data_IF_593659467900
#
_entry.id   IF_593659467900
#
_cell.length_a   1.000
_cell.length_b   1.000
_cell.length_c   1.000
_cell.angle_alpha   90.00
_cell.angle_beta   90.00
_cell.angle_gamma   90.00
#
_symmetry.space_group_name_H-M   'P 1'
#
loop_
_entity.id
_entity.type
_entity.pdbx_description
1 polymer ?
#
# COMPACT_ATOMS: atom_id res chain seq x y z
N UNK A 1 3.66 -14.59 -26.66
CA UNK A 1 3.24 -13.76 -25.16
C UNK A 1 3.89 -13.29 -24.45
N UNK A 2 4.40 -12.07 -24.38
CA UNK A 2 5.49 -11.58 -23.22
C UNK A 2 4.09 -11.39 -21.95
N UNK A 3 4.43 -12.31 -20.82
CA UNK A 3 4.09 -11.49 -19.71
C UNK A 3 4.46 -10.20 -19.10
N UNK A 4 3.51 -9.74 -19.39
CA UNK A 4 3.03 -8.18 -19.11
C UNK A 4 3.41 -7.80 -17.28
N UNK A 5 4.44 -8.31 -16.70
CA UNK A 5 4.66 -8.10 -15.39
C UNK A 5 3.84 -6.78 -14.95
N UNK A 6 2.94 -6.51 -14.07
CA UNK A 6 2.40 -5.82 -13.57
C UNK A 6 3.38 -4.82 -12.63
N UNK A 7 3.97 -3.68 -13.51
CA UNK A 7 4.42 -2.68 -13.41
C UNK A 7 4.19 -2.18 -11.78
N UNK A 8 4.92 -2.26 -10.89
CA UNK A 8 4.87 -1.43 -9.80
C UNK A 8 4.57 -0.28 -9.62
N UNK A 9 3.34 0.73 -9.05
CA UNK A 9 2.77 2.13 -8.80
C UNK A 9 2.52 2.58 -7.59
N UNK A 10 2.56 3.43 -7.53
CA UNK A 10 2.52 4.58 -6.96
C UNK A 10 1.35 5.48 -6.65
N UNK A 11 0.07 5.51 -5.85
CA UNK A 11 -0.99 6.46 -6.68
C UNK A 11 -0.31 8.35 -6.17
N UNK A 12 -0.58 9.26 -7.01
CA UNK A 12 -0.45 10.57 -6.73
C UNK A 12 -1.44 10.81 -6.51
N UNK A 13 -1.86 11.62 -5.22
CA UNK A 13 -3.01 12.32 -4.83
C UNK A 13 -3.29 13.60 -5.51
N UNK A 14 -1.89 14.21 -5.93
CA UNK A 14 -1.89 15.98 -7.04
C UNK A 14 -1.83 15.62 -8.54
N UNK A 15 -2.46 16.81 -9.22
CA UNK A 15 -2.52 16.54 -10.35
C UNK A 15 -1.51 16.50 -11.68
N UNK A 16 0.18 16.67 -10.57
CA UNK A 16 1.17 16.62 -11.82
C UNK A 16 2.04 15.30 -11.93
N UNK A 17 2.06 14.55 -13.07
CA UNK A 17 3.23 13.82 -12.71
C UNK A 17 4.38 13.76 -12.61
N UNK A 18 4.69 13.88 -11.37
CA UNK A 18 6.00 13.53 -10.67
C UNK A 18 6.88 12.20 -11.16
N UNK A 19 7.89 12.35 -12.07
CA UNK A 19 8.77 11.27 -12.25
C UNK A 19 9.95 10.93 -10.85
N UNK A 20 9.46 10.40 -10.30
CA UNK A 20 10.24 9.80 -8.79
C UNK A 20 11.27 9.50 -9.78
N UNK A 21 12.40 9.80 -9.06
CA UNK A 21 14.31 9.31 -9.74
C UNK A 21 14.26 7.97 -9.32
N UNK A 22 13.52 7.37 -8.63
CA UNK A 22 13.84 6.24 -8.36
C UNK A 22 12.97 4.92 -9.97
N UNK A 23 12.54 5.78 -10.74
CA UNK A 23 11.47 5.32 -11.82
C UNK A 23 10.31 4.32 -11.53
N UNK A 24 9.69 4.30 -10.41
CA UNK A 24 8.55 3.62 -10.13
C UNK A 24 7.78 4.92 -10.81
N UNK A 25 6.79 3.93 -11.79
CA UNK A 25 5.47 4.47 -12.04
C UNK A 25 4.15 5.03 -10.95
N UNK A 26 3.74 6.34 -11.52
CA UNK A 26 2.79 6.78 -10.79
C UNK A 26 1.53 7.05 -11.04
N UNK A 27 0.45 6.92 -10.57
CA UNK A 27 -0.57 7.06 -11.50
C UNK A 27 -1.51 8.02 -11.02
N UNK A 28 -2.75 8.51 -11.68
CA UNK A 28 -3.38 9.55 -11.18
C UNK A 28 -4.88 8.89 -10.87
N UNK A 29 -6.33 10.08 -10.11
CA UNK A 29 -7.55 9.16 -9.93
C UNK A 29 -8.11 9.21 -11.31
N UNK A 30 -7.75 10.10 -12.12
CA UNK A 30 -8.26 9.98 -13.53
C UNK A 30 -7.70 8.77 -14.67
N UNK A 31 -6.65 8.39 -14.27
CA UNK A 31 -6.25 7.19 -14.89
C UNK A 31 -7.28 5.79 -14.44
N UNK A 32 -7.50 5.40 -12.97
CA UNK A 32 -7.93 4.84 -12.66
C UNK A 32 -9.28 4.70 -12.61
N UNK A 33 -9.96 5.74 -13.05
CA UNK A 33 -11.13 5.62 -13.35
C UNK A 33 -11.71 5.53 -15.02
N UNK A 34 -10.70 5.75 -15.54
CA UNK A 34 -10.44 5.53 -17.38
C UNK A 34 -10.36 3.61 -17.29
N UNK A 35 -9.35 3.59 -16.20
CA UNK A 35 -8.86 1.70 -16.13
C UNK A 35 -10.04 0.95 -15.71
N UNK A 36 -10.64 1.33 -14.49
CA UNK A 36 -11.91 0.30 -14.28
C UNK A 36 -12.97 0.29 -15.13
N UNK A 37 -13.48 2.05 -15.40
CA UNK A 37 -14.45 1.82 -16.96
C UNK A 37 -14.37 1.10 -17.72
N UNK A 38 -13.07 1.43 -18.48
CA UNK A 38 -12.17 0.58 -19.91
C UNK A 38 -12.51 -1.48 -19.74
N UNK A 39 -12.20 -1.63 -18.24
CA UNK A 39 -12.57 -3.02 -18.09
C UNK A 39 -13.34 -3.47 -17.60
N UNK A 40 -14.56 -2.80 -17.23
CA UNK A 40 -15.92 -2.98 -16.37
C UNK A 40 -15.71 -3.73 -14.62
N UNK A 41 -14.35 -2.76 -14.25
CA UNK A 41 -14.11 -2.93 -12.64
C UNK A 41 -14.95 -2.30 -11.98
N UNK A 42 -15.33 -2.49 -11.07
CA UNK A 42 -15.55 -1.93 -9.92
C UNK A 42 -14.79 -1.10 -8.74
N UNK A 43 -13.91 -1.73 -8.26
CA UNK A 43 -12.31 -1.28 -7.79
C UNK A 43 -11.23 -1.99 -7.98
N UNK A 44 -9.87 -1.19 -7.76
CA UNK A 44 -8.87 -2.10 -7.98
C UNK A 44 -8.38 -2.16 -6.18
N UNK A 45 -8.09 -3.41 -5.49
CA UNK A 45 -7.50 -3.48 -3.70
C UNK A 45 -5.88 -3.27 -4.75
N UNK A 46 -5.23 -2.97 -3.61
CA UNK A 46 -3.76 -2.51 -3.66
C UNK A 46 -3.11 -2.71 -2.51
N UNK A 47 -2.14 -2.56 -2.71
CA UNK A 47 -1.42 -2.31 -1.23
C UNK A 47 -0.11 -1.21 -1.60
N UNK A 48 1.16 -1.93 -1.27
CA UNK A 48 2.67 -0.80 -0.85
C UNK A 48 3.01 0.54 -0.91
N UNK A 49 1.59 1.12 -0.50
CA UNK A 49 2.07 2.58 0.09
C UNK A 49 1.47 2.62 1.53
N UNK A 50 2.45 2.78 2.32
CA UNK A 50 1.93 2.69 3.93
C UNK A 50 0.75 3.85 3.57
N UNK A 51 -0.23 4.01 4.62
CA UNK A 51 -1.30 4.58 5.45
C UNK A 51 -1.84 4.33 6.51
N UNK A 52 -2.11 5.67 7.12
CA UNK A 52 -1.58 5.95 8.66
C UNK A 52 -2.62 4.85 9.53
N UNK A 53 -4.09 4.64 8.30
CA UNK A 53 -5.14 3.91 9.16
C UNK A 53 -5.34 2.54 8.46
N UNK A 54 -4.14 1.94 8.33
CA UNK A 54 -4.01 0.52 7.69
C UNK A 54 -4.72 0.64 6.20
N UNK A 55 -5.94 1.22 5.99
CA UNK A 55 -6.39 1.29 4.83
C UNK A 55 -6.26 2.65 4.08
N UNK A 56 -6.95 3.16 2.66
CA UNK A 56 -7.17 4.92 2.02
C UNK A 56 -8.10 3.88 0.97
N UNK A 57 -9.39 4.27 1.04
CA UNK A 57 -10.25 4.23 -0.16
C UNK A 57 -10.54 5.83 -1.01
N UNK A 58 -9.15 6.05 -1.48
CA UNK A 58 -9.12 7.12 -2.74
C UNK A 58 -8.32 6.66 -3.78
N UNK A 59 -9.07 7.16 -4.81
CA UNK A 59 -10.43 7.09 -5.20
C UNK A 59 -11.05 6.17 -5.37
N UNK A 60 -12.58 6.40 -5.37
CA UNK A 60 -13.48 5.62 -5.34
C UNK A 60 -13.34 4.34 -5.46
N UNK A 61 -12.69 4.55 -6.85
CA UNK A 61 -12.30 3.16 -7.69
C UNK A 61 -10.97 2.56 -7.10
N UNK A 62 -10.18 2.65 -6.09
CA UNK A 62 -9.27 2.36 -5.58
C UNK A 62 -9.02 1.99 -4.34
N UNK A 63 -8.91 0.97 -3.34
CA UNK A 63 -8.88 0.47 -1.98
C UNK A 63 -7.20 0.07 -2.17
N UNK A 64 -6.59 0.94 -1.26
CA UNK A 64 -4.82 0.79 -0.29
C UNK A 64 -5.36 -0.10 0.89
N UNK A 65 -4.55 -1.27 0.76
CA UNK A 65 -4.44 -1.98 2.08
C UNK A 65 -2.83 -1.98 2.60
N UNK A 66 -2.91 -1.73 3.55
CA UNK A 66 -1.25 -2.57 4.96
C UNK A 66 -1.46 -2.93 5.77
N UNK A 67 -1.20 -4.22 5.60
CA UNK A 67 -1.53 -4.97 6.71
C UNK A 67 0.06 -5.09 7.87
N UNK A 68 0.67 -4.54 7.83
CA UNK A 68 2.20 -4.49 8.39
C UNK A 68 1.87 -3.35 9.72
N UNK A 69 1.21 -3.79 10.83
CA UNK A 69 1.37 -2.95 12.31
C UNK A 69 2.41 -2.43 12.41
N UNK A 70 3.10 -1.12 12.89
CA UNK A 70 4.04 -0.83 13.50
C UNK A 70 4.92 -0.76 12.56
N UNK A 71 5.10 -0.59 11.04
CA UNK A 71 6.06 -0.60 10.31
C UNK A 71 7.42 -0.10 10.39
N UNK A 72 7.98 -0.84 10.09
CA UNK A 72 9.77 -0.73 10.99
C UNK A 72 9.75 -0.41 11.93
N UNK A 73 9.10 -0.78 12.69
CA UNK A 73 8.73 -0.57 14.52
C UNK A 73 8.86 1.37 14.34
N UNK A 74 8.49 1.95 13.75
CA UNK A 74 9.23 3.07 13.92
C UNK A 74 7.63 4.19 13.54
N UNK A 75 7.09 3.45 12.21
CA UNK A 75 5.78 4.19 12.32
C UNK A 75 4.51 3.85 13.06
N UNK A 76 3.24 4.52 13.71
CA UNK A 76 2.89 3.94 15.02
C UNK A 76 1.27 4.01 14.16
N UNK A 77 1.21 3.35 12.88
CA UNK A 77 0.03 2.99 11.67
C UNK A 77 -0.56 2.18 11.80
N UNK A 78 -1.85 1.61 11.98
CA UNK A 78 -2.88 0.98 11.89
C UNK A 78 -2.45 -0.01 10.68
N UNK A 79 -2.66 -1.56 10.50
CA UNK A 79 -3.13 -2.35 9.92
C UNK A 79 -4.74 -2.31 9.55
N UNK A 80 -4.58 -2.72 8.04
CA UNK A 80 -6.33 -3.62 7.41
C UNK A 80 -6.18 -4.91 7.40
N UNK A 81 -7.08 -5.89 7.37
CA UNK A 81 -7.58 -7.22 6.80
C UNK A 81 -8.62 -6.64 6.02
N UNK A 82 -9.27 -6.72 4.63
CA UNK A 82 -10.39 -6.98 3.82
C UNK A 82 -10.98 -8.06 3.64
N UNK A 83 -12.19 -8.22 3.70
CA UNK A 83 -13.05 -9.69 3.61
C UNK A 83 -13.69 -9.31 2.35
N UNK A 84 -13.79 -9.67 1.40
CA UNK A 84 -14.84 -9.78 0.27
C UNK A 84 -15.91 -11.40 0.71
N UNK A 85 -17.26 -10.90 0.63
CA UNK A 85 -17.99 -12.30 0.52
C UNK A 85 -19.23 -11.54 -0.21
N UNK A 86 -19.41 -12.17 -1.72
CA UNK A 86 -19.92 -11.74 -2.85
C UNK A 86 -20.05 -10.23 -3.40
N UNK A 87 -20.72 -9.55 -3.21
CA UNK A 87 -20.72 -7.80 -3.66
C UNK A 87 -20.24 -7.04 -2.15
N UNK A 88 -20.23 -7.53 -1.23
CA UNK A 88 -19.60 -6.58 -0.03
C UNK A 88 -18.56 -6.68 0.44
N UNK A 89 -17.77 -6.14 0.88
CA UNK A 89 -16.45 -5.31 1.02
C UNK A 89 -16.55 -5.03 2.73
N UNK A 90 -15.96 -5.54 3.88
CA UNK A 90 -15.88 -5.07 4.93
C UNK A 90 -14.20 -4.80 5.54
N UNK A 91 -13.89 -3.66 5.84
CA UNK A 91 -12.32 -3.60 6.07
C UNK A 91 -12.10 -3.98 7.55
N UNK A 92 -11.53 -4.34 8.61
CA UNK A 92 -10.89 -4.39 9.66
C UNK A 92 -9.81 -4.07 9.72
N UNK A 93 -9.40 -2.57 10.77
CA UNK A 93 -8.49 -2.60 11.32
C UNK A 93 -8.01 -2.83 12.63
N UNK A 94 -6.75 -3.26 12.78
CA UNK A 94 -5.89 -3.62 13.74
C UNK A 94 -4.19 -2.83 13.92
N UNK A 95 -4.01 -2.56 15.28
CA UNK A 95 -2.75 -1.76 15.45
C UNK A 95 -2.36 -2.89 16.80
N UNK A 96 -0.93 -2.73 16.76
CA UNK A 96 -0.41 -3.18 17.53
C UNK A 96 -0.06 -2.84 19.36
N UNK A 97 -0.63 -3.40 20.20
CA UNK A 97 -1.09 -2.67 21.82
C UNK A 97 0.26 -2.54 22.19
N UNK A 98 0.12 -1.53 23.12
CA UNK A 98 1.00 -0.90 23.67
C UNK A 98 1.33 -1.80 24.74
N UNK A 99 2.41 -2.05 24.48
CA UNK A 99 3.96 -3.17 25.27
C UNK A 99 4.01 -4.52 24.74
N UNK A 100 3.86 -4.82 23.73
CA UNK A 100 3.84 -5.82 22.56
C UNK A 100 5.29 -5.70 22.21
N UNK A 101 6.12 -6.62 22.02
CA UNK A 101 7.36 -6.89 21.58
C UNK A 101 7.22 -6.13 19.93
N UNK A 102 7.75 -5.33 20.19
CA UNK A 102 8.69 -4.61 18.52
C UNK A 102 9.46 -5.79 18.00
N UNK A 103 9.93 -5.55 17.05
CA UNK A 103 10.50 -6.96 16.22
C UNK A 103 11.79 -7.45 17.53
N UNK A 104 11.47 -8.62 17.34
CA UNK A 104 12.30 -9.29 18.75
C UNK A 104 13.75 -8.49 18.61
N UNK A 105 14.24 -8.09 20.13
CA UNK A 105 15.28 -7.36 20.55
C UNK A 105 16.59 -8.19 20.09
N UNK A 106 16.49 -9.30 19.09
CA UNK A 106 17.85 -9.57 18.31
C UNK A 106 17.82 -9.32 16.92
N UNK A 107 16.91 -9.32 16.48
CA UNK A 107 16.30 -8.85 14.31
C UNK A 107 15.91 -7.57 14.04
N UNK A 108 16.55 -6.70 14.10
CA UNK A 108 16.36 -4.95 13.75
C UNK A 108 15.76 -5.34 12.62
N UNK A 109 14.91 -4.09 11.78
CA UNK A 109 14.56 -4.00 10.48
C UNK A 109 15.63 -3.65 9.87
N UNK A 110 15.69 -4.48 8.59
CA UNK A 110 16.82 -4.18 8.01
C UNK A 110 17.82 -5.23 7.94
N UNK A 111 18.37 -6.41 8.91
CA UNK A 111 19.19 -7.38 8.93
C UNK A 111 19.08 -7.65 7.62
N UNK A 112 20.38 -8.28 7.23
CA UNK A 112 20.90 -8.92 5.68
C UNK A 112 21.05 -8.18 4.35
N UNK A 113 20.39 -7.11 4.59
CA UNK A 113 20.81 -5.68 3.55
C UNK A 113 22.21 -5.09 4.25
N UNK A 114 22.73 -4.46 2.95
CA UNK A 114 23.70 -3.68 2.84
C UNK A 114 23.62 -1.94 3.46
N UNK A 115 25.08 -1.76 4.01
CA UNK A 115 24.93 -0.38 4.52
C UNK A 115 24.46 0.91 4.02
N UNK A 116 24.38 0.67 2.39
CA UNK A 116 23.65 1.37 1.39
C UNK A 116 22.61 1.37 1.38
N UNK A 117 21.53 0.69 1.54
CA UNK A 117 20.37 0.11 1.85
C UNK A 117 19.62 0.90 3.12
N UNK A 118 19.57 2.92 2.13
CA UNK A 118 19.20 3.63 3.14
C UNK A 118 18.45 3.49 4.37
N UNK A 119 18.16 3.94 5.26
CA UNK A 119 17.01 3.38 6.89
C UNK A 119 15.79 4.77 5.54
N UNK A 120 14.39 4.01 5.89
CA UNK A 120 13.35 4.09 5.18
C UNK A 120 12.76 4.91 6.16
#
# INVERSE_FOLDING_TARGET
MSFQEAAWSVMKLEANPVTTDDGIPTFTESQCSAFCKANGLAVIVRGRQLVDEGFLNYPKEVVTIVSAVAYLDNFRNYAAAMTIQGMNASIIRYKMDEGEPKSLDIVKPGIGRNATALPM
#
